data_IF_474324821416
#
_entry.id   IF_474324821416
#
_cell.length_a   1.000
_cell.length_b   1.000
_cell.length_c   1.000
_cell.angle_alpha   90.00
_cell.angle_beta   90.00
_cell.angle_gamma   90.00
#
_symmetry.space_group_name_H-M   'P 1'
#
loop_
_entity.id
_entity.type
_entity.pdbx_description
1 polymer ?
#
# COMPACT_ATOMS: atom_id res chain seq x y z
N UNK A 1 -9.38 -5.17 -7.95
CA UNK A 1 -9.15 -6.85 -7.18
C UNK A 1 -8.62 -6.67 -5.80
N UNK A 2 -7.56 -5.85 -5.66
CA UNK A 2 -6.94 -5.69 -4.28
C UNK A 2 -7.18 -4.57 -3.61
N UNK A 3 -7.59 -3.10 -4.06
CA UNK A 3 -8.66 -2.60 -3.33
C UNK A 3 -9.67 -2.94 -2.29
N UNK A 4 -10.70 -4.15 -3.24
CA UNK A 4 -11.51 -4.81 -2.81
C UNK A 4 -11.04 -5.38 -1.43
N UNK A 5 -9.81 -6.17 -1.48
CA UNK A 5 -9.27 -6.87 -0.10
C UNK A 5 -8.96 -5.75 1.08
N UNK A 6 -8.30 -4.45 0.51
CA UNK A 6 -8.70 -3.64 1.78
C UNK A 6 -9.69 -2.79 2.10
N UNK A 7 -11.04 -2.65 1.27
CA UNK A 7 -12.45 -2.80 1.50
C UNK A 7 -12.95 -3.53 2.32
N UNK A 8 -13.06 -5.26 2.63
CA UNK A 8 -13.48 -6.21 3.17
C UNK A 8 -12.36 -6.32 4.35
N UNK A 9 -11.24 -6.20 4.48
CA UNK A 9 -10.36 -5.55 5.76
C UNK A 9 -10.86 -4.88 6.66
N UNK A 10 -10.96 -3.67 6.35
CA UNK A 10 -11.71 -2.47 6.56
C UNK A 10 -12.79 -3.24 7.31
N UNK A 11 -14.01 -3.22 6.76
CA UNK A 11 -15.26 -4.02 7.37
C UNK A 11 -15.40 -4.92 8.14
N UNK A 12 -14.14 -5.95 8.15
CA UNK A 12 -14.27 -6.99 9.36
C UNK A 12 -13.64 -6.25 10.44
N UNK A 13 -12.61 -5.47 10.45
CA UNK A 13 -12.19 -4.47 11.41
C UNK A 13 -13.56 -3.49 12.07
N UNK A 14 -14.43 -3.71 11.53
CA UNK A 14 -15.51 -2.46 11.95
C UNK A 14 -15.51 -0.73 11.83
N UNK A 15 -14.90 -0.92 10.52
CA UNK A 15 -14.42 0.67 10.44
C UNK A 15 -15.67 0.71 9.19
N UNK A 16 -16.22 1.82 9.68
CA UNK A 16 -17.79 2.75 8.79
C UNK A 16 -17.36 3.77 8.37
N UNK A 17 -16.68 4.78 8.68
CA UNK A 17 -16.30 5.88 7.62
C UNK A 17 -16.09 6.11 6.26
N UNK A 18 -16.94 6.79 5.71
CA UNK A 18 -16.75 6.09 3.95
C UNK A 18 -15.14 6.48 3.59
N UNK A 19 -15.04 7.69 3.97
CA UNK A 19 -13.33 8.41 4.00
C UNK A 19 -12.17 7.07 4.41
N UNK A 20 -12.52 6.43 5.64
CA UNK A 20 -11.44 5.43 5.90
C UNK A 20 -11.75 4.27 5.53
N UNK A 21 -12.78 3.85 4.73
CA UNK A 21 -13.15 2.84 3.34
C UNK A 21 -12.24 3.26 2.58
N UNK A 22 -12.23 4.66 1.76
CA UNK A 22 -11.80 4.70 1.07
C UNK A 22 -10.28 4.83 0.79
N UNK A 23 -9.74 5.14 1.94
CA UNK A 23 -8.14 5.29 2.55
C UNK A 23 -7.86 3.31 2.50
N UNK A 24 -8.64 2.34 3.11
CA UNK A 24 -8.06 1.21 3.25
C UNK A 24 -7.95 0.65 1.67
N UNK A 25 -9.35 1.19 0.58
CA UNK A 25 -8.89 1.05 -0.61
C UNK A 25 -7.60 1.35 -1.17
N UNK A 26 -7.07 2.40 -0.72
CA UNK A 26 -5.76 2.87 -1.20
C UNK A 26 -4.55 2.46 -0.58
N UNK A 27 -5.11 1.62 0.27
CA UNK A 27 -4.11 1.05 1.04
C UNK A 27 -3.64 -0.27 -0.04
N UNK A 28 -4.49 -1.05 0.02
CA UNK A 28 -4.80 -2.28 -0.86
C UNK A 28 -4.28 -2.09 -2.05
N UNK A 29 -4.56 -0.69 -2.67
CA UNK A 29 -3.79 -0.54 -3.96
C UNK A 29 -2.57 -0.33 -4.03
N UNK A 30 -2.19 0.45 -2.92
CA UNK A 30 -0.87 0.71 -2.82
C UNK A 30 0.00 -0.88 -2.67
N UNK A 31 -0.40 -1.30 -2.22
CA UNK A 31 0.49 -2.69 -1.73
C UNK A 31 0.47 -3.75 -2.86
N UNK A 32 -0.65 -3.29 -4.07
CA UNK A 32 -0.82 -4.40 -5.34
C UNK A 32 0.25 -3.33 -6.05
N UNK A 33 0.37 -2.49 -6.43
CA UNK A 33 1.33 -1.55 -7.11
C UNK A 33 2.20 -1.90 -6.77
N UNK A 34 3.23 -1.77 -5.28
CA UNK A 34 4.23 -2.66 -5.02
C UNK A 34 4.75 -3.95 -5.95
N UNK A 35 3.71 -4.95 -5.37
CA UNK A 35 3.97 -6.05 -5.61
C UNK A 35 3.74 -6.04 -7.43
N UNK A 36 3.35 -5.51 -8.03
CA UNK A 36 3.49 -5.50 -9.62
C UNK A 36 4.82 -5.37 -10.16
N UNK A 37 5.12 -4.20 -9.53
CA UNK A 37 6.68 -3.60 -9.42
C UNK A 37 7.47 -4.15 -9.43
N UNK A 38 7.61 -5.26 -8.00
CA UNK A 38 8.65 -6.03 -7.85
C UNK A 38 8.46 -7.36 -8.54
N UNK A 39 7.45 -7.73 -9.20
CA UNK A 39 7.08 -9.50 -9.76
C UNK A 39 7.35 -9.17 -11.13
N UNK A 40 7.44 -8.47 -11.77
CA UNK A 40 7.99 -7.80 -13.28
C UNK A 40 8.18 -9.07 -14.30
N UNK A 41 9.45 -9.32 -13.54
CA UNK A 41 10.11 -10.74 -13.83
C UNK A 41 9.50 -11.92 -13.85
N UNK A 42 8.81 -12.15 -12.87
CA UNK A 42 8.29 -13.39 -12.24
C UNK A 42 6.93 -13.12 -13.20
N UNK A 43 6.21 -12.58 -13.33
CA UNK A 43 4.67 -12.55 -13.49
C UNK A 43 4.98 -12.65 -15.13
N UNK A 44 6.09 -11.92 -16.01
CA UNK A 44 6.75 -12.36 -17.31
C UNK A 44 6.82 -13.50 -17.91
N UNK A 45 7.45 -14.60 -16.63
CA UNK A 45 7.92 -16.06 -16.86
C UNK A 45 6.08 -16.88 -17.14
N UNK A 46 4.93 -16.34 -16.49
CA UNK A 46 3.76 -16.96 -16.50
C UNK A 46 2.80 -16.07 -17.64
N UNK A 47 3.18 -15.55 -18.44
CA UNK A 47 2.62 -14.67 -19.22
C UNK A 47 1.86 -13.26 -18.88
N UNK A 48 2.18 -12.97 -17.76
CA UNK A 48 1.51 -11.47 -17.17
C UNK A 48 2.24 -10.80 -17.37
N UNK A 49 1.61 -9.62 -17.82
CA UNK A 49 1.90 -8.12 -18.23
C UNK A 49 1.42 -7.22 -17.88
N UNK A 50 1.84 -6.92 -16.34
CA UNK A 50 0.46 -5.47 -15.78
C UNK A 50 1.17 -4.47 -15.71
N UNK A 51 3.04 -4.09 -16.51
CA UNK A 51 3.28 -3.16 -16.88
C UNK A 51 4.71 -3.47 -17.75
N UNK A 52 5.07 -2.53 -17.91
CA UNK A 52 6.22 -2.89 -19.50
C UNK A 52 7.34 -3.18 -18.76
N UNK A 53 8.26 -3.67 -19.85
CA UNK A 53 10.26 -4.24 -18.82
C UNK A 53 10.51 -2.86 -18.72
N UNK A 54 10.04 -1.94 -18.81
CA UNK A 54 11.19 -0.67 -18.22
C UNK A 54 11.51 -0.04 -17.04
N UNK A 55 12.38 0.29 -16.48
CA UNK A 55 12.98 0.78 -15.33
C UNK A 55 11.95 1.76 -14.95
N UNK A 56 11.65 3.12 -15.71
CA UNK A 56 10.63 3.92 -16.07
C UNK A 56 9.28 3.37 -15.80
N UNK A 57 8.48 2.48 -16.21
CA UNK A 57 7.36 2.49 -15.67
C UNK A 57 7.48 1.25 -14.09
N UNK A 58 8.32 0.66 -13.90
CA UNK A 58 8.53 0.43 -12.87
C UNK A 58 8.28 1.82 -11.36
N UNK A 59 9.27 2.52 -11.77
CA UNK A 59 9.97 3.53 -10.99
C UNK A 59 8.17 4.25 -10.93
N UNK A 60 7.77 4.32 -11.80
CA UNK A 60 6.31 5.66 -12.17
C UNK A 60 4.98 4.88 -10.81
N UNK A 61 5.12 3.50 -11.49
CA UNK A 61 4.31 2.34 -10.74
C UNK A 61 4.48 2.70 -8.98
N UNK A 62 5.70 2.57 -8.58
CA UNK A 62 6.23 2.47 -6.89
C UNK A 62 5.88 4.08 -6.30
N UNK A 63 6.09 5.14 -7.32
CA UNK A 63 5.70 6.56 -6.99
C UNK A 63 4.56 7.05 -6.82
N UNK A 64 3.63 6.29 -7.80
CA UNK A 64 2.13 6.08 -7.63
C UNK A 64 1.66 5.37 -6.57
N UNK A 65 2.34 4.34 -6.25
CA UNK A 65 2.15 3.69 -4.66
C UNK A 65 2.39 4.54 -3.49
N UNK A 66 3.59 5.07 -3.27
CA UNK A 66 3.45 6.25 -2.68
C UNK A 66 2.86 7.20 -2.41
N UNK A 67 1.76 7.42 -3.23
CA UNK A 67 0.97 8.37 -3.13
C UNK A 67 -0.49 8.13 -2.91
N UNK A 68 -1.05 6.82 -2.64
CA UNK A 68 -1.85 5.80 -2.25
C UNK A 68 -1.48 5.19 -0.57
N UNK A 69 -0.22 5.03 -0.39
CA UNK A 69 0.61 5.02 1.10
C UNK A 69 0.42 6.23 1.54
N UNK A 70 0.89 7.34 1.27
CA UNK A 70 0.40 8.09 2.22
C UNK A 70 -1.18 9.03 2.14
N UNK A 71 -2.04 8.67 1.24
CA UNK A 71 -3.64 8.98 1.22
C UNK A 71 -4.03 8.40 2.48
N UNK A 72 -3.54 6.99 2.68
CA UNK A 72 -4.05 5.83 3.51
C UNK A 72 -3.41 6.29 4.92
N UNK A 73 -2.20 6.55 4.88
CA UNK A 73 -2.10 7.07 6.51
C UNK A 73 -2.69 7.07 7.69
N UNK A 74 -3.66 8.50 7.74
CA UNK A 74 -4.08 8.68 9.09
C UNK A 74 -5.58 8.14 9.15
N UNK A 75 -6.24 7.38 7.98
CA UNK A 75 -7.08 6.90 8.33
C UNK A 75 -7.18 5.62 9.35
N UNK A 76 -6.25 5.25 9.17
CA UNK A 76 -5.53 4.31 10.12
C UNK A 76 -6.21 4.10 11.88
N UNK A 77 -5.86 5.06 12.25
CA UNK A 77 -6.52 5.59 13.06
C UNK A 77 -7.89 5.25 13.77
N UNK A 78 -9.11 4.84 12.56
CA UNK A 78 -10.17 4.46 12.96
C UNK A 78 -10.24 2.90 12.84
N UNK A 79 -9.38 2.11 12.40
CA UNK A 79 -8.60 1.04 12.95
C UNK A 79 -8.83 0.41 14.62
N UNK A 80 -9.10 -0.67 15.17
CA UNK A 80 -9.30 -0.97 16.53
C UNK A 80 -7.75 -0.95 16.48
N UNK A 81 -7.33 -0.39 17.80
CA UNK A 81 -5.84 -0.45 18.51
C UNK A 81 -4.98 -1.84 18.01
N UNK A 82 -6.14 -2.53 18.79
CA UNK A 82 -4.97 -3.92 18.67
C UNK A 82 -4.35 -4.37 17.03
N UNK A 83 -5.14 -4.09 15.88
CA UNK A 83 -5.03 -3.92 14.75
C UNK A 83 -4.28 -3.03 13.88
N UNK A 84 -4.06 -1.95 14.78
CA UNK A 84 -3.60 -0.67 13.86
C UNK A 84 -1.78 -0.93 13.64
N UNK A 85 -1.78 -1.47 14.96
CA UNK A 85 0.01 -1.88 14.46
C UNK A 85 0.33 -2.75 13.29
N UNK A 86 -0.32 -3.89 13.28
CA UNK A 86 -0.33 -4.64 12.49
C UNK A 86 -0.29 -4.03 11.17
N UNK A 87 -0.92 -3.28 10.75
CA UNK A 87 -1.44 -2.67 9.70
C UNK A 87 0.04 -1.55 9.57
N UNK A 88 0.72 -1.07 10.44
CA UNK A 88 1.11 0.00 10.04
C UNK A 88 2.71 -0.49 9.52
N UNK A 89 2.95 -2.06 10.46
CA UNK A 89 4.06 -2.84 10.14
C UNK A 89 4.13 -3.12 8.74
N UNK A 90 2.63 -3.59 8.28
CA UNK A 90 2.39 -4.20 7.46
C UNK A 90 2.99 -3.21 6.23
N UNK A 91 2.21 -1.91 6.33
CA UNK A 91 2.54 -0.65 5.37
C UNK A 91 3.61 -0.74 5.25
N UNK A 92 4.96 -0.38 5.94
CA UNK A 92 5.68 -0.24 6.10
C UNK A 92 6.71 -0.87 5.41
N UNK A 93 7.01 -1.96 5.67
CA UNK A 93 7.76 -3.59 5.04
C UNK A 93 7.24 -3.58 3.31
N UNK A 94 6.15 -3.00 3.25
CA UNK A 94 5.70 -2.86 1.74
C UNK A 94 6.26 -1.94 0.97
N UNK A 95 6.17 -0.91 1.09
CA UNK A 95 6.48 0.00 1.22
C UNK A 95 8.76 0.29 1.43
N UNK A 96 8.96 -0.25 2.27
CA UNK A 96 10.52 -1.03 2.08
C UNK A 96 10.51 -1.78 0.65
N UNK A 97 10.06 -2.34 0.41
CA UNK A 97 10.44 -3.25 -0.89
C UNK A 97 10.16 -2.11 -2.11
N UNK A 98 9.37 -1.26 -2.38
CA UNK A 98 9.36 -0.15 -3.18
C UNK A 98 10.88 0.65 -2.90
N UNK A 99 11.17 0.71 -2.25
CA UNK A 99 12.35 2.13 -1.93
C UNK A 99 14.08 1.13 -2.19
N UNK A 100 13.79 -0.52 -1.83
CA UNK A 100 14.91 -1.51 -2.50
C UNK A 100 14.71 -1.51 -3.86
N UNK A 101 13.13 -1.65 -4.35
CA UNK A 101 13.26 -1.51 -6.11
C UNK A 101 14.01 -0.42 -6.52
N UNK A 102 13.86 1.08 -6.30
CA UNK A 102 13.73 2.36 -6.47
C UNK A 102 15.97 2.48 -6.79
N UNK A 103 16.51 1.59 -5.51
CA UNK A 103 17.85 1.75 -5.21
C UNK A 103 18.31 1.17 -6.25
N UNK A 104 17.48 0.20 -7.32
CA UNK A 104 18.19 -0.49 -8.40
C UNK A 104 18.79 0.35 -9.32
N UNK A 105 18.08 1.46 -9.41
CA UNK A 105 18.89 2.57 -10.41
C UNK A 105 18.27 2.34 -11.40
N UNK A 106 18.36 1.31 -12.48
CA UNK A 106 18.14 0.66 -14.04
C UNK A 106 17.59 -0.63 -14.08
N UNK A 107 17.42 -1.34 -14.84
CA UNK A 107 16.74 -2.21 -15.46
C UNK A 107 17.74 -3.73 -15.23
N UNK A 108 18.59 -3.42 -15.75
CA UNK A 108 19.99 -4.37 -15.50
C UNK A 108 20.10 -4.91 -13.88
N UNK A 109 20.50 -3.88 -13.64
CA UNK A 109 20.38 -3.89 -11.28
C UNK A 109 19.41 -4.41 -11.15
N UNK A 110 17.93 -4.14 -11.52
CA UNK A 110 17.01 -5.00 -11.14
C UNK A 110 16.47 -5.79 -11.38
N UNK A 111 17.13 -6.64 -12.68
CA UNK A 111 16.92 -8.22 -13.27
C UNK A 111 18.03 -8.99 -12.44
N UNK A 112 19.12 -8.60 -12.30
CA UNK A 112 20.10 -9.41 -11.78
C UNK A 112 19.81 -9.16 -10.17
N UNK A 113 19.36 -8.82 -9.50
CA UNK A 113 18.77 -8.95 -8.57
C UNK A 113 17.86 -9.71 -7.89
N UNK A 114 17.18 -10.37 -8.67
CA UNK A 114 16.11 -11.30 -8.66
C UNK A 114 15.22 -10.77 -7.82
N UNK A 115 14.23 -11.37 -7.54
CA UNK A 115 12.96 -10.92 -6.43
C UNK A 115 13.35 -10.09 -5.11
N UNK A 116 12.94 -9.31 -4.74
CA UNK A 116 13.40 -8.19 -3.81
C UNK A 116 12.36 -8.20 -2.64
N UNK A 117 13.19 -8.95 -1.69
CA UNK A 117 12.59 -8.66 0.05
C UNK A 117 12.99 -7.98 0.68
N UNK A 118 12.13 -8.09 2.02
CA UNK A 118 12.83 -7.51 2.66
C UNK A 118 13.24 -8.68 3.97
N UNK A 119 14.80 -8.76 4.50
CA UNK A 119 15.47 -9.13 5.35
C UNK A 119 14.73 -8.74 6.28
N UNK A 120 14.68 -10.22 7.66
CA UNK A 120 14.48 -10.07 8.69
C UNK A 120 14.71 -9.15 9.25
N UNK A 121 16.04 -8.30 9.90
CA UNK A 121 17.02 -7.52 10.11
C UNK A 121 15.70 -6.44 10.14
N UNK A 122 15.90 -5.76 8.51
CA UNK A 122 14.88 -4.79 8.36
C UNK A 122 13.63 -4.81 8.82
N UNK A 123 12.69 -5.97 8.78
CA UNK A 123 11.32 -6.02 8.98
C UNK A 123 11.30 -5.79 10.51
N UNK A 124 12.61 -6.06 11.50
CA UNK A 124 12.29 -6.04 13.13
C UNK A 124 12.59 -4.13 12.91
N UNK A 125 13.18 -3.67 11.81
CA UNK A 125 13.46 -2.20 12.43
C UNK A 125 12.43 -1.74 12.00
N UNK A 126 11.99 -2.03 10.78
CA UNK A 126 10.73 -1.40 10.33
C UNK A 126 9.30 -1.75 11.37
N UNK A 127 9.14 -2.49 12.41
CA UNK A 127 8.30 -2.95 12.85
C UNK A 127 8.50 -1.89 14.07
N UNK A 128 9.62 -1.52 14.77
CA UNK A 128 10.41 -0.26 15.99
C UNK A 128 9.66 0.73 15.46
N UNK A 129 9.90 0.68 14.35
CA UNK A 129 9.84 2.58 13.74
C UNK A 129 8.21 2.41 13.29
N UNK A 130 7.33 1.61 13.27
CA UNK A 130 5.94 1.62 12.96
C UNK A 130 5.27 2.19 15.08
N UNK A 131 6.29 2.01 15.77
CA UNK A 131 5.81 2.56 17.18
C UNK A 131 5.76 3.71 17.32
N UNK A 132 6.54 4.54 16.01
CA UNK A 132 6.74 6.01 16.26
C UNK A 132 5.40 6.79 15.22
N UNK A 133 5.14 5.63 14.01
CA UNK A 133 3.89 5.92 13.50
C UNK A 133 2.40 5.83 14.23
N UNK A 134 2.26 5.11 15.03
CA UNK A 134 1.33 4.33 16.15
C UNK A 134 1.53 5.77 16.71
N UNK A 135 2.26 6.25 17.62
CA UNK A 135 2.61 7.24 18.31
C UNK A 135 2.20 8.69 17.55
N UNK A 136 2.69 8.87 16.35
CA UNK A 136 2.53 9.90 15.42
C UNK A 136 0.65 10.13 14.63
N UNK A 137 -0.13 9.21 14.95
CA UNK A 137 -1.40 9.00 14.62
C UNK A 137 -1.90 9.15 15.62
N UNK A 138 -2.04 9.12 17.08
CA UNK A 138 -2.28 9.32 18.20
C UNK A 138 -2.06 10.72 18.56
N UNK A 139 -0.89 11.40 17.95
CA UNK A 139 -1.12 12.42 18.81
C UNK A 139 -1.49 13.96 17.69
N UNK A 140 -1.42 13.29 16.59
CA UNK A 140 -2.42 14.03 15.32
C UNK A 140 -3.91 14.24 15.26
N UNK A 141 -4.32 15.48 15.47
CA UNK A 141 -6.08 15.42 15.36
C UNK A 141 -5.95 15.91 13.94
N UNK A 142 -5.58 15.08 13.22
CA UNK A 142 -5.71 15.61 11.72
C UNK A 142 -7.32 14.86 11.19
N UNK A 143 -8.71 15.66 10.78
CA UNK A 143 -9.32 14.62 10.19
C UNK A 143 -9.05 14.67 8.95
N UNK A 144 -9.44 13.66 8.18
CA UNK A 144 -9.31 13.03 6.76
C UNK A 144 -10.31 13.36 5.46
N UNK A 145 -10.67 14.73 6.31
CA UNK A 145 -11.84 14.98 5.65
C UNK A 145 -11.40 15.95 4.26
N UNK A 146 -10.25 15.95 4.33
CA UNK A 146 -10.00 16.85 2.73
C UNK A 146 -8.66 16.42 2.35
N UNK A 147 -8.54 14.99 1.95
CA UNK A 147 -7.84 14.25 0.96
C UNK A 147 -8.40 13.41 -0.38
N UNK A 148 -8.27 14.39 -0.84
CA UNK A 148 -8.91 13.44 -2.47
C UNK A 148 -8.49 12.41 -2.48
N UNK A 149 -9.21 11.32 -2.62
CA UNK A 149 -9.04 9.69 -2.71
C UNK A 149 -9.73 9.80 -4.69
N UNK A 150 -8.73 9.87 -5.62
CA UNK A 150 -9.02 9.99 -7.11
C UNK A 150 -9.65 8.22 -7.18
N UNK A 151 -11.02 7.83 -6.94
CA UNK A 151 -11.54 6.80 -6.97
C UNK A 151 -12.56 6.94 -8.11
N UNK A 152 -12.65 7.62 -8.54
CA UNK A 152 -13.60 8.30 -9.59
C UNK A 152 -14.71 6.76 -10.51
N UNK A 153 -13.19 5.98 -10.92
CA UNK A 153 -13.88 4.75 -11.30
C UNK A 153 -14.08 3.66 -10.80
N UNK A 154 -13.94 3.92 -9.46
CA UNK A 154 -14.70 2.76 -8.50
C UNK A 154 -15.67 3.51 -7.90
N UNK A 155 -16.15 4.87 -7.74
CA UNK A 155 -17.14 5.00 -6.93
C UNK A 155 -18.65 4.55 -7.93
N UNK A 156 -18.44 4.54 -9.05
CA UNK A 156 -19.41 4.18 -10.05
C UNK A 156 -19.71 2.70 -10.39
N UNK A 157 -18.97 1.87 -10.12
CA UNK A 157 -19.06 0.49 -9.47
C UNK A 157 -19.39 0.33 -8.14
N UNK A 158 -18.75 0.79 -6.86
CA UNK A 158 -18.96 0.42 -5.56
C UNK A 158 -19.79 1.40 -4.81
N UNK A 159 -20.44 1.17 -4.96
CA UNK A 159 -21.87 1.73 -3.96
C UNK A 159 -21.56 1.20 -2.88
N UNK A 160 -20.76 1.89 -1.67
CA UNK A 160 -19.94 1.10 -0.61
C UNK A 160 -20.86 0.80 0.61
N UNK A 161 -22.58 1.09 0.37
CA UNK A 161 -23.03 1.11 1.61
C UNK A 161 -24.40 -0.36 1.30
N UNK A 162 -24.27 -0.35 -0.30
CA UNK A 162 -25.47 -1.83 -0.80
C UNK A 162 -24.66 -3.13 -1.04
N UNK A 163 -23.72 -3.62 -0.91
CA UNK A 163 -22.82 -4.62 -1.13
C UNK A 163 -22.14 -5.58 0.43
N UNK A 164 -23.29 -5.41 1.44
CA UNK A 164 -22.97 -6.32 2.17
C UNK A 164 -24.42 -6.97 2.48
#
# INVERSE_FOLDING_TARGET
MAGTVGLMMAKILNVHKEQSLKSAIDLGIAMQLTNISRDVMEDKKINRFYINESFEDIKATIELSEKFYENSFYSIKEIPLSFRFSILVARRVYRKIGYKILNKQNIENYKKSGKIYVSNIEKIIETFLSIFDLIKLSLINKNDDNINHDHNLINEEINLNERI
#
